data_IF_738626833051
#
_entry.id   IF_738626833051
#
_cell.length_a   1.000
_cell.length_b   1.000
_cell.length_c   1.000
_cell.angle_alpha   90.00
_cell.angle_beta   90.00
_cell.angle_gamma   90.00
#
_symmetry.space_group_name_H-M   'P 1'
#
loop_
_entity.id
_entity.type
_entity.pdbx_description
1 polymer ?
#
# COMPACT_ATOMS: atom_id res chain seq x y z
N UNK A 1 -19.79 27.39 -35.72
CA UNK A 1 -18.82 26.35 -36.77
C UNK A 1 -17.89 26.12 -35.90
N UNK A 2 -18.03 24.88 -35.65
CA UNK A 2 -17.35 23.93 -34.47
C UNK A 2 -16.50 24.48 -33.17
N UNK A 3 -17.27 24.37 -31.76
CA UNK A 3 -16.74 23.77 -30.84
C UNK A 3 -15.13 23.30 -30.67
N UNK A 4 -15.08 22.96 -29.87
CA UNK A 4 -13.97 22.14 -29.27
C UNK A 4 -13.38 22.64 -27.93
N UNK A 5 -14.00 21.67 -27.50
CA UNK A 5 -13.91 21.74 -25.63
C UNK A 5 -12.67 20.97 -25.65
N UNK A 6 -11.69 21.57 -25.30
CA UNK A 6 -10.59 20.70 -24.77
C UNK A 6 -11.13 20.40 -23.24
N UNK A 7 -11.96 19.69 -23.42
CA UNK A 7 -12.36 19.01 -22.18
C UNK A 7 -11.29 17.47 -21.61
N UNK A 8 -10.71 17.09 -21.04
CA UNK A 8 -9.56 16.51 -21.03
C UNK A 8 -8.15 16.88 -20.68
N UNK A 9 -7.82 16.37 -19.36
CA UNK A 9 -7.96 15.50 -18.82
C UNK A 9 -8.22 15.78 -17.15
N UNK A 10 -9.04 15.37 -16.50
CA UNK A 10 -9.29 15.75 -15.07
C UNK A 10 -8.94 14.33 -14.46
N UNK A 11 -7.16 14.26 -14.67
CA UNK A 11 -6.40 13.06 -14.47
C UNK A 11 -6.58 12.74 -13.46
N UNK A 12 -6.85 11.73 -12.81
CA UNK A 12 -7.10 10.61 -11.65
C UNK A 12 -5.75 10.53 -11.19
N UNK A 13 -5.11 11.65 -10.48
CA UNK A 13 -3.78 11.17 -10.68
C UNK A 13 -3.64 10.17 -9.28
N UNK A 14 -3.36 8.53 -9.87
CA UNK A 14 -3.15 7.34 -9.27
C UNK A 14 -1.98 7.32 -8.19
N UNK A 15 -1.30 8.50 -8.88
CA UNK A 15 0.53 8.25 -8.26
C UNK A 15 0.71 8.67 -6.61
N UNK A 16 -0.53 9.51 -6.36
CA UNK A 16 -0.30 10.27 -4.78
C UNK A 16 0.00 9.06 -4.26
N UNK A 17 -1.89 8.57 -4.09
CA UNK A 17 -1.92 7.24 -3.30
C UNK A 17 -0.67 6.25 -3.06
N UNK A 18 -0.30 6.22 -3.89
CA UNK A 18 1.23 4.85 -4.77
C UNK A 18 1.66 5.73 -3.83
N UNK A 19 2.37 6.64 -4.15
CA UNK A 19 3.99 7.03 -3.59
C UNK A 19 3.47 7.32 -1.92
N UNK A 20 2.35 7.99 -1.70
CA UNK A 20 2.46 7.59 0.08
C UNK A 20 2.37 6.33 0.51
N UNK A 21 1.72 5.48 -0.06
CA UNK A 21 1.88 4.00 0.64
C UNK A 21 3.28 3.26 0.46
N UNK A 22 3.94 3.89 -0.68
CA UNK A 22 5.05 3.14 -0.84
C UNK A 22 6.42 3.96 0.33
N UNK A 23 6.38 4.68 0.63
CA UNK A 23 6.80 5.92 1.85
C UNK A 23 6.60 5.62 2.81
N UNK A 24 4.97 4.92 3.25
CA UNK A 24 4.89 4.56 4.20
C UNK A 24 5.48 3.04 4.70
N UNK A 25 5.25 2.38 3.75
CA UNK A 25 5.66 0.92 3.44
C UNK A 25 7.75 0.88 3.59
N UNK A 26 8.20 1.86 3.03
CA UNK A 26 9.41 2.34 3.50
C UNK A 26 10.02 2.65 5.10
N UNK A 27 9.03 3.47 5.10
CA UNK A 27 9.74 3.94 6.86
C UNK A 27 8.76 2.93 7.82
N UNK A 28 7.78 2.19 7.27
CA UNK A 28 7.68 1.11 8.49
C UNK A 28 8.73 -0.12 8.45
N UNK A 29 9.58 -0.10 7.23
CA UNK A 29 10.34 -1.48 7.24
C UNK A 29 11.99 -0.73 7.82
N UNK A 30 11.83 0.51 7.30
CA UNK A 30 13.02 1.44 8.19
C UNK A 30 12.90 1.43 9.97
N UNK A 31 12.05 1.73 10.25
CA UNK A 31 11.20 1.38 11.63
C UNK A 31 11.78 0.15 12.40
N UNK A 32 10.67 -0.79 11.88
CA UNK A 32 11.19 -2.56 11.91
C UNK A 32 12.85 -2.84 11.82
N UNK A 33 13.48 -2.19 11.24
CA UNK A 33 14.88 -3.16 10.70
C UNK A 33 15.50 -2.22 12.22
N UNK A 34 15.15 -0.86 12.61
CA UNK A 34 16.18 -0.76 14.12
C UNK A 34 15.67 -1.53 15.34
N UNK A 35 15.05 -2.45 15.17
CA UNK A 35 14.69 -3.16 16.15
C UNK A 35 15.50 -4.67 16.36
N UNK A 36 15.89 -5.21 17.61
CA UNK A 36 16.75 -6.12 17.83
C UNK A 36 16.48 -7.40 17.35
N UNK A 37 14.88 -7.53 17.44
CA UNK A 37 13.90 -8.64 16.31
C UNK A 37 14.36 -9.11 15.01
N UNK A 38 14.20 -7.83 14.12
CA UNK A 38 14.82 -7.47 12.65
C UNK A 38 16.92 -8.11 12.68
N UNK A 39 16.93 -7.47 13.71
CA UNK A 39 18.98 -7.85 13.82
C UNK A 39 19.68 -9.39 14.07
N UNK A 40 18.33 -10.12 14.59
CA UNK A 40 18.39 -11.48 14.93
C UNK A 40 17.84 -12.26 13.81
N UNK A 41 16.84 -11.56 12.71
CA UNK A 41 15.95 -12.28 11.96
C UNK A 41 16.57 -12.33 10.65
N UNK A 42 17.52 -10.89 10.73
CA UNK A 42 18.38 -10.78 9.38
C UNK A 42 19.63 -11.69 9.07
N UNK A 43 20.27 -11.66 11.13
CA UNK A 43 21.36 -12.99 11.01
C UNK A 43 20.77 -14.55 10.58
N UNK A 44 19.80 -14.72 11.14
CA UNK A 44 19.31 -15.97 10.72
C UNK A 44 19.03 -16.05 9.64
N UNK A 45 19.06 -15.33 8.88
CA UNK A 45 18.16 -15.71 7.03
C UNK A 45 19.78 -15.05 6.75
N UNK A 46 20.67 -14.85 6.84
CA UNK A 46 21.82 -13.85 5.88
C UNK A 46 21.38 -12.78 5.38
N UNK A 47 20.96 -11.93 5.59
CA UNK A 47 20.33 -10.98 4.77
C UNK A 47 21.19 -9.59 5.41
N UNK A 48 21.34 -9.42 4.00
CA UNK A 48 22.52 -7.88 3.88
C UNK A 48 21.84 -6.34 4.50
N UNK A 49 22.05 -5.75 5.50
CA UNK A 49 21.21 -4.76 5.57
C UNK A 49 20.62 -3.51 4.44
N UNK A 50 21.66 -3.22 3.67
CA UNK A 50 21.32 -2.30 2.79
C UNK A 50 20.72 -2.62 1.65
N UNK A 51 20.99 -3.75 0.88
CA UNK A 51 20.25 -4.40 -0.37
C UNK A 51 18.48 -4.68 0.21
N UNK A 52 18.65 -5.26 1.64
CA UNK A 52 17.27 -4.91 1.85
C UNK A 52 16.76 -4.01 2.10
N UNK A 53 16.95 -2.85 2.58
CA UNK A 53 16.34 -1.55 2.47
C UNK A 53 16.19 -1.07 1.30
N UNK A 54 16.72 -1.91 -0.19
CA UNK A 54 16.31 -1.06 -1.17
C UNK A 54 15.52 -1.91 -2.13
N UNK A 55 15.56 -3.37 -1.67
CA UNK A 55 14.67 -4.12 -1.79
C UNK A 55 13.58 -3.66 -1.46
N UNK A 56 13.48 -3.19 -0.12
CA UNK A 56 12.06 -2.73 0.32
C UNK A 56 11.50 -1.26 0.20
N UNK A 57 12.25 -0.80 -0.79
CA UNK A 57 12.20 0.40 -1.29
C UNK A 57 10.97 0.39 -2.68
N UNK A 58 12.14 -0.79 -3.08
CA UNK A 58 11.38 -1.20 -4.91
C UNK A 58 10.09 -1.79 -4.57
N UNK A 59 10.04 -2.98 -3.46
CA UNK A 59 8.93 -3.14 -3.22
C UNK A 59 7.67 -2.65 -2.86
N UNK A 60 7.77 -1.71 -2.26
CA UNK A 60 6.96 -0.60 -1.82
C UNK A 60 6.42 -0.09 -2.37
N UNK A 61 7.04 0.60 -3.47
CA UNK A 61 6.75 1.22 -4.84
C UNK A 61 5.88 -0.04 -5.91
N UNK A 62 6.33 -0.91 -6.13
CA UNK A 62 5.58 -1.99 -6.96
C UNK A 62 4.41 -2.63 -5.88
N UNK A 63 4.08 -2.59 -5.39
CA UNK A 63 2.93 -2.81 -3.99
C UNK A 63 2.33 -2.02 -4.18
N UNK A 64 2.31 -0.73 -3.62
CA UNK A 64 1.53 0.76 -3.49
C UNK A 64 0.75 1.16 -5.29
N UNK A 65 1.84 1.20 -6.16
CA UNK A 65 0.82 1.26 -7.01
C UNK A 65 0.27 0.10 -7.22
N UNK A 66 0.34 -1.24 -7.12
CA UNK A 66 -0.77 -2.11 -8.02
C UNK A 66 -2.26 -2.21 -7.13
N UNK A 67 -2.09 -1.83 -5.64
CA UNK A 67 -2.95 -1.64 -4.51
C UNK A 67 -3.38 -0.21 -5.08
N UNK A 68 -3.05 0.99 -5.47
CA UNK A 68 -3.53 2.37 -5.42
C UNK A 68 -4.34 1.99 -7.13
N UNK A 69 -3.49 1.34 -7.76
CA UNK A 69 -4.77 0.96 -9.11
C UNK A 69 -5.20 0.32 -9.26
N UNK A 70 -5.40 -0.71 -8.29
CA UNK A 70 -6.56 -1.80 -8.09
C UNK A 70 -7.56 -1.01 -7.85
N UNK A 71 -8.04 -0.60 -6.75
CA UNK A 71 -8.56 0.43 -5.51
C UNK A 71 -8.97 1.26 -6.55
N UNK A 72 -8.46 2.05 -7.52
CA UNK A 72 -8.68 3.44 -8.09
C UNK A 72 -9.99 2.84 -9.73
N UNK A 73 -9.67 1.95 -10.42
CA UNK A 73 -10.11 1.01 -11.50
C UNK A 73 -10.78 0.08 -10.91
N UNK A 74 -11.20 -0.77 -9.79
CA UNK A 74 -11.77 -1.72 -9.43
C UNK A 74 -12.52 -1.37 -8.14
N UNK A 75 -12.40 -0.56 -7.57
CA UNK A 75 -13.09 -0.03 -6.36
C UNK A 75 -14.18 -0.86 -5.82
N UNK A 76 -15.03 -0.44 -6.76
CA UNK A 76 -16.46 -0.93 -6.52
C UNK A 76 -17.18 -2.47 -6.53
N UNK A 77 -16.00 -3.13 -6.83
CA UNK A 77 -15.80 -4.58 -7.06
C UNK A 77 -15.46 -5.05 -5.55
N UNK A 78 -14.02 -4.32 -4.60
CA UNK A 78 -13.68 -4.74 -3.81
C UNK A 78 -14.69 -4.20 -2.56
N UNK A 79 -14.68 -5.58 -1.62
CA UNK A 79 -15.79 -5.53 -0.46
C UNK A 79 -14.81 -4.23 0.87
N UNK A 80 -16.09 -3.43 0.99
CA UNK A 80 -15.47 -2.79 2.40
C UNK A 80 -16.33 -1.48 1.78
N UNK A 81 -17.16 -0.90 3.33
CA UNK A 81 -17.04 0.57 3.52
C UNK A 81 -16.21 2.12 3.44
N UNK A 82 -16.34 2.12 2.12
CA UNK A 82 -15.32 3.13 1.98
C UNK A 82 -13.97 2.93 1.52
N UNK A 83 -12.96 3.59 1.26
CA UNK A 83 -11.70 3.59 0.50
C UNK A 83 -11.05 3.00 1.58
N UNK A 84 -10.63 3.32 2.77
CA UNK A 84 -9.78 2.67 4.14
C UNK A 84 -9.78 1.51 4.13
N UNK A 85 -11.24 0.94 4.27
CA UNK A 85 -11.21 -0.53 4.24
C UNK A 85 -10.89 -1.28 3.19
N UNK A 86 -11.52 -1.13 1.51
CA UNK A 86 -11.06 -1.79 0.58
C UNK A 86 -9.92 -1.67 0.05
N UNK A 87 -8.72 -0.57 0.67
CA UNK A 87 -7.64 -0.73 0.36
C UNK A 87 -6.34 -1.33 1.22
N UNK A 88 -7.51 -1.65 2.80
CA UNK A 88 -6.86 -2.78 3.55
C UNK A 88 -7.29 -4.18 2.95
N UNK A 89 -8.47 -4.35 2.56
CA UNK A 89 -8.48 -5.87 1.73
C UNK A 89 -7.30 -6.07 0.63
N UNK A 90 -7.03 -5.33 0.03
CA UNK A 90 -6.85 -5.66 -1.14
C UNK A 90 -4.87 -5.69 -0.61
N UNK A 91 -4.56 -4.87 -0.03
CA UNK A 91 -3.37 -5.25 0.97
C UNK A 91 -3.39 -6.07 1.92
N UNK A 92 -4.33 -6.65 2.45
CA UNK A 92 -4.11 -8.33 2.74
C UNK A 92 -3.95 -9.05 1.96
N UNK A 93 -4.96 -8.80 0.65
CA UNK A 93 -4.56 -10.16 -0.53
C UNK A 93 -3.12 -10.07 -1.18
N UNK A 94 -2.41 -8.93 -1.20
CA UNK A 94 -1.14 -8.69 -1.31
C UNK A 94 -0.42 -9.64 -0.19
N UNK A 95 -0.52 -8.89 1.04
CA UNK A 95 0.09 -9.93 2.16
C UNK A 95 0.27 -11.60 2.44
N UNK A 96 -1.43 -12.67 1.47
CA UNK A 96 -1.66 -13.44 1.13
C UNK A 96 -0.89 -14.18 0.11
N UNK A 97 -0.70 -13.29 -1.25
CA UNK A 97 -0.05 -14.19 -2.18
C UNK A 97 1.55 -13.18 -2.01
N UNK A 98 2.05 -12.87 -1.50
CA UNK A 98 3.27 -12.46 -0.85
C UNK A 98 4.06 -13.67 0.12
N UNK A 99 3.15 -14.60 0.93
CA UNK A 99 3.75 -15.65 1.83
C UNK A 99 3.03 -16.47 1.03
N UNK A 100 2.40 -17.03 0.48
CA UNK A 100 2.39 -18.18 -0.55
C UNK A 100 3.68 -18.24 -1.60
N UNK A 101 3.85 -17.43 -2.45
CA UNK A 101 4.67 -17.07 -3.20
C UNK A 101 6.34 -16.89 -2.60
N UNK A 102 6.18 -16.21 -1.63
CA UNK A 102 7.49 -16.26 -1.16
C UNK A 102 7.70 -17.12 0.48
N UNK A 103 6.85 -16.82 1.27
CA UNK A 103 7.51 -17.22 2.42
C UNK A 103 6.83 -18.60 3.04
N UNK A 104 6.05 -19.49 2.11
CA UNK A 104 5.96 -21.02 2.47
C UNK A 104 6.87 -21.61 1.83
N UNK A 105 7.63 -21.58 0.48
CA UNK A 105 8.48 -22.77 -0.17
C UNK A 105 9.69 -23.10 0.70
N UNK A 106 10.22 -21.94 1.85
CA UNK A 106 11.41 -22.23 2.28
C UNK A 106 10.88 -23.08 3.51
N UNK A 107 9.97 -23.06 4.02
CA UNK A 107 9.81 -23.89 5.09
C UNK A 107 8.85 -25.18 4.64
N UNK A 108 8.89 -25.59 3.67
CA UNK A 108 8.07 -27.28 2.78
C UNK A 108 9.35 -28.10 2.67
N UNK A 109 10.60 -27.49 2.63
CA UNK A 109 12.22 -28.01 2.40
C UNK A 109 12.48 -28.50 3.95
N UNK A 110 11.95 -28.86 4.78
CA UNK A 110 12.64 -30.10 5.97
C UNK A 110 13.36 -29.05 7.48
N UNK A 111 12.24 -29.40 8.32
CA UNK A 111 12.84 -28.58 9.29
C UNK A 111 12.11 -27.64 10.31
N UNK A 112 11.26 -28.07 11.22
CA UNK A 112 10.03 -27.53 11.50
C UNK A 112 10.45 -26.42 12.79
N UNK A 113 10.92 -26.40 13.49
CA UNK A 113 11.15 -25.50 14.56
C UNK A 113 11.39 -24.18 14.56
N UNK A 114 12.84 -24.11 14.02
CA UNK A 114 13.45 -23.15 13.90
C UNK A 114 13.14 -22.20 12.56
N UNK A 115 12.21 -23.09 11.95
CA UNK A 115 11.96 -22.26 10.28
C UNK A 115 10.84 -21.70 10.95
N UNK A 116 9.87 -22.65 11.10
CA UNK A 116 8.63 -21.81 11.39
C UNK A 116 8.14 -20.76 12.58
N UNK A 117 9.48 -20.29 13.58
CA UNK A 117 9.36 -19.24 14.27
C UNK A 117 10.04 -17.71 13.34
N UNK A 118 11.14 -18.11 12.31
CA UNK A 118 11.56 -17.02 12.00
C UNK A 118 10.45 -16.86 10.45
N UNK A 119 9.99 -17.60 9.42
CA UNK A 119 8.33 -17.61 9.02
C UNK A 119 7.69 -16.53 9.64
N UNK A 120 7.29 -16.90 10.90
CA UNK A 120 6.17 -16.38 11.71
C UNK A 120 6.83 -14.59 11.51
N UNK A 121 7.68 -14.50 12.48
CA UNK A 121 8.60 -12.98 12.39
C UNK A 121 8.48 -12.68 10.97
N UNK A 122 8.74 -13.19 9.93
CA UNK A 122 8.73 -12.44 8.55
C UNK A 122 7.20 -12.07 8.15
N UNK A 123 6.03 -13.18 8.93
CA UNK A 123 4.74 -13.02 8.20
C UNK A 123 4.51 -11.33 9.26
N UNK A 124 4.34 -11.32 10.55
CA UNK A 124 4.57 -9.99 11.34
C UNK A 124 5.29 -8.89 10.55
N UNK A 125 6.39 -9.06 10.22
CA UNK A 125 7.24 -8.06 9.25
C UNK A 125 6.51 -7.18 8.53
N UNK A 126 5.90 -8.24 7.33
CA UNK A 126 5.60 -7.58 6.33
C UNK A 126 3.74 -7.49 6.94
N UNK A 127 3.11 -7.80 7.77
CA UNK A 127 1.99 -7.67 8.03
C UNK A 127 1.99 -5.71 8.53
N UNK A 128 3.02 -5.78 8.92
CA UNK A 128 3.15 -4.02 9.32
C UNK A 128 3.59 -3.14 8.35
N UNK A 129 4.40 -4.02 7.70
CA UNK A 129 4.80 -3.19 6.74
C UNK A 129 3.69 -2.80 5.50
N UNK A 130 2.88 -3.79 4.69
CA UNK A 130 1.91 -3.37 3.92
C UNK A 130 0.47 -3.23 4.84
N UNK A 131 0.34 -3.43 5.86
CA UNK A 131 -0.80 -2.75 6.80
C UNK A 131 -0.59 -1.42 6.72
N UNK A 132 0.66 -0.96 6.74
CA UNK A 132 1.27 0.41 6.56
C UNK A 132 0.57 1.32 5.24
N UNK A 133 1.11 0.65 4.42
CA UNK A 133 0.90 1.11 2.62
C UNK A 133 -0.48 0.91 2.82
N UNK A 134 -1.46 -0.41 3.28
CA UNK A 134 -3.19 -0.01 3.08
C UNK A 134 -3.52 1.22 3.67
N UNK A 135 -2.89 1.57 4.63
CA UNK A 135 -3.75 2.93 5.40
C UNK A 135 -3.50 3.79 4.90
N UNK A 136 -2.26 4.43 4.32
CA UNK A 136 -1.53 4.86 3.39
C UNK A 136 -2.77 5.76 2.40
N UNK A 137 -2.60 4.53 1.42
CA UNK A 137 -3.23 4.28 0.07
C UNK A 137 -4.92 5.23 0.57
N UNK A 138 -5.24 4.32 1.26
CA UNK A 138 -6.96 4.23 1.47
C UNK A 138 -7.29 5.69 2.31
N UNK A 139 -6.04 6.17 2.91
CA UNK A 139 -6.64 7.61 3.74
C UNK A 139 -6.21 8.75 2.18
N UNK A 140 -5.57 8.46 1.45
CA UNK A 140 -4.92 9.33 0.88
C UNK A 140 -6.24 9.48 -0.79
N UNK A 141 -6.49 8.53 -0.70
CA UNK A 141 -7.83 8.18 -1.80
C UNK A 141 -8.77 8.49 -1.46
N UNK A 142 -8.91 8.24 -0.09
CA UNK A 142 -10.37 8.93 0.69
C UNK A 142 -10.37 10.78 0.68
N UNK A 143 -9.34 11.21 0.86
CA UNK A 143 -9.09 12.70 0.78
C UNK A 143 -9.18 13.35 -0.43
N UNK A 144 -9.22 12.49 -1.64
CA UNK A 144 -9.36 12.98 -2.74
C UNK A 144 -10.09 13.22 -3.34
N UNK A 145 -11.27 11.98 -2.62
CA UNK A 145 -13.02 11.92 -3.13
C UNK A 145 -13.44 13.06 -1.88
N UNK A 146 -13.13 13.71 -1.06
CA UNK A 146 -13.82 15.17 -0.42
C UNK A 146 -13.65 16.18 -0.94
N UNK A 147 -12.31 16.26 -1.28
CA UNK A 147 -11.64 17.71 -1.65
C UNK A 147 -12.57 18.59 -2.97
N UNK A 148 -13.07 17.34 -3.94
CA UNK A 148 -13.72 17.66 -5.33
C UNK A 148 -14.89 18.75 -4.69
N UNK A 149 -15.35 18.15 -4.18
CA UNK A 149 -16.88 17.85 -3.68
C UNK A 149 -17.54 19.40 -2.88
N UNK A 150 -16.42 19.92 -1.87
CA UNK A 150 -16.35 21.16 -1.30
C UNK A 150 -15.88 22.36 -2.58
N UNK A 151 -15.24 22.43 -3.72
CA UNK A 151 -15.39 22.97 -4.95
C UNK A 151 -16.05 23.38 -5.68
N UNK A 152 -17.05 22.59 -5.47
CA UNK A 152 -18.82 22.75 -6.45
C UNK A 152 -19.82 23.39 -5.61
N UNK A 153 -19.65 23.84 -4.30
CA UNK A 153 -20.70 24.23 -2.91
C UNK A 153 -20.37 25.70 -2.71
N UNK A 154 -19.84 26.78 -4.44
CA UNK A 154 -19.26 27.87 -3.77
C UNK A 154 -21.07 28.31 -3.96
N UNK A 155 -21.61 28.99 -3.45
CA UNK A 155 -23.28 29.33 -3.48
C UNK A 155 -23.25 30.42 -4.34
N UNK A 156 -24.28 30.25 -5.29
CA UNK A 156 -24.42 31.20 -6.63
C UNK A 156 -25.49 31.89 -5.89
N UNK A 157 -25.31 32.72 -4.76
CA UNK A 157 -25.98 34.02 -4.06
C UNK A 157 -25.87 34.85 -5.39
N UNK A 158 -26.20 35.55 -6.28
CA UNK A 158 -26.59 36.45 -6.92
C UNK A 158 -28.04 37.17 -6.54
N UNK A 159 -28.62 37.76 -5.73
CA UNK A 159 -29.36 38.36 -5.56
C UNK A 159 -29.92 39.25 -7.23
N UNK A 160 -30.86 39.43 -7.03
CA UNK A 160 -31.29 40.03 -8.45
C UNK A 160 -31.68 41.23 -7.94
N UNK A 161 -30.82 42.71 -8.43
CA UNK A 161 -31.58 44.04 -7.59
C UNK A 161 -32.34 44.41 -8.92
#
# INVERSE_FOLDING_TARGET
MHDGESGGIHGQTWWLPAVAGAAAFWMANLAISLTPVAADYRSALSIDYVPMLVEAAVGGVVISSAVAFLLMRFGDHVPGRGELAKALVLSAGALALLTVVVGIPPVLGSGMAQRGHWFLVGLVINAIRIGALGVAVGFFTRSRMIRPNLAHQEPTHRTPS
#
